data_IF_288497581298
#
_entry.id   IF_288497581298
#
_cell.length_a   1.000
_cell.length_b   1.000
_cell.length_c   1.000
_cell.angle_alpha   90.00
_cell.angle_beta   90.00
_cell.angle_gamma   90.00
#
_symmetry.space_group_name_H-M   'P 1'
#
loop_
_entity.id
_entity.type
_entity.pdbx_description
1 polymer ?
#
# COMPACT_ATOMS: atom_id res chain seq x y z
N UNK A 1 -7.50 -17.43 -21.65
CA UNK A 1 -7.75 -16.25 -20.68
C UNK A 1 -6.66 -16.65 -19.52
N UNK A 2 -6.14 -14.66 -19.50
CA UNK A 2 -4.45 -15.03 -18.35
C UNK A 2 -5.28 -14.50 -16.83
N UNK A 3 -4.53 -15.38 -16.59
CA UNK A 3 -4.81 -15.53 -14.83
C UNK A 3 -3.95 -14.19 -14.61
N UNK A 4 -4.34 -13.43 -13.70
CA UNK A 4 -3.92 -12.53 -13.02
C UNK A 4 -3.61 -12.30 -11.44
N UNK A 5 -2.97 -11.91 -10.71
CA UNK A 5 -2.35 -11.89 -9.51
C UNK A 5 -2.18 -10.26 -9.18
N UNK A 6 -2.58 -9.92 -7.62
CA UNK A 6 -2.44 -8.36 -7.12
C UNK A 6 -1.37 -8.96 -6.26
N UNK A 7 -0.43 -8.29 -6.13
CA UNK A 7 0.70 -7.86 -5.40
C UNK A 7 0.53 -6.95 -4.17
N UNK A 8 0.65 -6.93 -3.03
CA UNK A 8 0.58 -5.99 -2.26
C UNK A 8 1.57 -5.69 -1.26
N UNK A 9 2.72 -4.40 -1.30
CA UNK A 9 3.79 -4.00 -0.82
C UNK A 9 3.68 -3.25 0.21
N UNK A 10 3.89 -3.66 1.71
CA UNK A 10 3.60 -2.18 3.09
C UNK A 10 4.82 -1.95 2.87
N UNK A 11 5.07 -0.50 2.36
CA UNK A 11 6.13 -0.05 3.40
C UNK A 11 5.82 0.95 4.55
N UNK A 12 6.87 1.98 4.94
CA UNK A 12 6.65 2.71 6.26
C UNK A 12 5.45 3.31 6.03
N UNK A 13 5.48 4.24 5.05
CA UNK A 13 4.71 5.60 4.52
C UNK A 13 3.91 5.37 3.48
N UNK A 14 3.81 4.67 2.88
CA UNK A 14 2.91 4.04 1.78
C UNK A 14 2.57 2.40 1.81
N UNK A 15 1.28 2.17 1.24
CA UNK A 15 1.57 0.77 0.46
C UNK A 15 1.29 0.92 -1.22
N UNK A 16 1.63 -0.22 -2.26
CA UNK A 16 2.01 -0.14 -2.86
C UNK A 16 0.82 -1.18 -3.47
N UNK A 17 0.65 -1.90 -4.62
CA UNK A 17 -0.50 -2.66 -5.10
C UNK A 17 -0.19 -2.56 -6.76
N UNK A 18 0.08 -3.91 -7.18
CA UNK A 18 0.24 -4.09 -8.41
C UNK A 18 -0.44 -5.37 -8.79
N UNK A 19 -1.38 -5.63 -10.34
CA UNK A 19 -1.31 -6.42 -11.25
C UNK A 19 -0.31 -6.88 -11.63
N UNK A 20 -0.25 -8.51 -11.48
CA UNK A 20 0.63 -9.18 -12.42
C UNK A 20 0.48 -10.56 -13.04
N UNK A 21 0.48 -10.10 -14.82
CA UNK A 21 0.69 -11.44 -15.28
C UNK A 21 1.01 -12.83 -14.77
N UNK A 22 0.28 -13.93 -14.40
CA UNK A 22 0.95 -14.82 -13.92
C UNK A 22 1.26 -15.63 -14.99
N UNK A 23 1.70 -15.75 -15.98
CA UNK A 23 2.46 -16.52 -16.98
C UNK A 23 3.69 -15.86 -16.89
N UNK A 24 4.01 -15.03 -16.88
CA UNK A 24 5.48 -14.09 -17.32
C UNK A 24 5.70 -12.92 -16.50
N UNK A 25 5.38 -12.71 -15.10
CA UNK A 25 5.46 -11.88 -14.31
C UNK A 25 5.45 -10.29 -14.47
N UNK A 26 5.03 -10.12 -15.64
CA UNK A 26 5.15 -8.72 -16.43
C UNK A 26 4.06 -8.02 -15.37
N UNK A 27 4.43 -6.85 -14.96
CA UNK A 27 3.70 -5.83 -14.42
C UNK A 27 2.71 -4.92 -15.34
N UNK A 28 1.22 -5.30 -14.93
CA UNK A 28 0.05 -4.75 -15.80
C UNK A 28 -0.21 -3.11 -15.51
N UNK A 29 -0.19 -3.09 -13.90
CA UNK A 29 -0.96 -1.99 -13.35
C UNK A 29 -0.30 -1.76 -12.20
N UNK A 30 -0.16 -0.44 -11.67
CA UNK A 30 0.02 -0.36 -9.97
C UNK A 30 -0.15 1.06 -9.89
N UNK A 31 -0.54 0.80 -8.36
CA UNK A 31 -0.87 2.52 -7.92
C UNK A 31 -0.54 2.23 -6.23
N UNK A 32 0.32 3.59 -5.72
CA UNK A 32 0.17 3.80 -4.75
C UNK A 32 -0.44 4.71 -3.98
N UNK A 33 -0.97 4.46 -2.13
CA UNK A 33 -1.51 5.15 -1.15
C UNK A 33 -0.28 5.68 -0.35
N UNK A 34 -0.28 6.75 -0.14
CA UNK A 34 0.53 7.33 1.52
C UNK A 34 -0.50 7.04 2.79
N UNK A 35 0.09 6.74 3.62
CA UNK A 35 -0.80 6.84 5.34
C UNK A 35 -0.58 8.25 5.35
N UNK A 36 -1.98 8.91 5.56
CA UNK A 36 -2.13 9.98 5.59
C UNK A 36 -1.40 10.23 7.40
N UNK A 37 -1.80 9.50 8.17
CA UNK A 37 -1.90 9.30 9.68
C UNK A 37 -0.23 9.35 9.95
N UNK A 38 0.27 8.31 9.33
CA UNK A 38 1.85 8.49 9.75
C UNK A 38 2.64 10.07 9.09
N UNK A 39 1.99 10.33 7.01
CA UNK A 39 2.53 11.72 6.99
C UNK A 39 2.12 13.21 8.06
N UNK A 40 1.47 12.55 8.81
CA UNK A 40 0.71 14.04 9.79
C UNK A 40 1.64 13.20 11.23
N UNK A 41 2.72 12.39 11.37
CA UNK A 41 3.49 11.74 12.27
C UNK A 41 3.12 11.79 13.58
N UNK A 42 0.96 11.40 13.67
CA UNK A 42 0.62 10.85 14.56
C UNK A 42 0.96 9.40 15.14
N UNK A 43 0.87 9.50 16.37
CA UNK A 43 1.31 8.72 17.29
C UNK A 43 3.20 8.79 17.33
N UNK A 44 3.61 9.11 16.82
CA UNK A 44 5.21 9.41 16.43
C UNK A 44 5.40 10.31 17.36
N UNK A 45 6.71 9.94 18.55
CA UNK A 45 7.60 10.44 19.15
C UNK A 45 8.95 10.77 19.08
N UNK A 46 9.43 11.44 18.46
CA UNK A 46 10.83 11.42 18.01
C UNK A 46 12.06 11.64 19.17
N UNK A 47 11.44 12.77 20.25
CA UNK A 47 12.53 13.08 21.33
C UNK A 47 12.45 11.40 22.05
N UNK A 48 11.26 10.56 22.18
CA UNK A 48 11.63 9.39 23.02
C UNK A 48 11.55 7.99 21.89
N UNK A 49 12.40 8.44 20.40
CA UNK A 49 12.44 7.54 19.53
C UNK A 49 11.40 6.31 19.29
N UNK A 50 10.42 6.83 19.42
CA UNK A 50 8.82 6.33 19.58
C UNK A 50 8.18 6.41 18.04
N UNK A 51 7.98 5.60 16.57
CA UNK A 51 7.26 6.15 15.57
C UNK A 51 6.30 4.50 15.49
N UNK A 52 4.89 5.02 15.53
CA UNK A 52 4.12 3.91 15.67
C UNK A 52 2.94 4.49 14.25
N UNK A 53 2.74 3.00 14.11
CA UNK A 53 2.11 3.17 12.04
C UNK A 53 0.55 3.12 12.97
N UNK A 54 -0.46 3.45 12.69
CA UNK A 54 -1.60 3.17 12.63
C UNK A 54 -2.52 2.52 11.83
N UNK A 55 -3.23 0.75 12.10
CA UNK A 55 -3.72 0.10 11.40
C UNK A 55 -4.77 0.54 10.86
N UNK A 56 -5.21 1.73 10.68
CA UNK A 56 -6.50 1.92 9.80
C UNK A 56 -5.84 2.51 8.34
N UNK A 57 -4.32 3.15 8.21
CA UNK A 57 -3.66 3.37 7.63
C UNK A 57 -3.83 2.60 6.77
N UNK A 58 -3.55 1.32 6.66
CA UNK A 58 -3.28 0.00 5.99
C UNK A 58 -4.58 -0.55 5.63
N UNK A 59 -5.67 -0.18 6.25
CA UNK A 59 -7.18 -0.72 5.48
C UNK A 59 -7.42 -0.27 4.81
N UNK A 60 -7.36 1.30 4.75
CA UNK A 60 -7.79 2.13 3.77
C UNK A 60 -6.78 2.36 2.79
N UNK A 61 -5.58 2.00 3.03
CA UNK A 61 -4.46 2.08 1.85
C UNK A 61 -4.88 0.98 1.09
N UNK A 62 -5.12 0.02 1.39
CA UNK A 62 -5.40 -1.37 0.79
C UNK A 62 -6.46 -1.32 -0.46
N UNK A 63 -7.31 -0.91 0.38
CA UNK A 63 -8.92 -0.50 -0.28
C UNK A 63 -8.79 0.79 -1.27
N UNK A 64 -7.86 1.18 -1.45
CA UNK A 64 -8.06 2.11 -2.07
C UNK A 64 -6.55 2.00 -3.15
N UNK A 65 -5.77 1.72 -2.65
CA UNK A 65 -4.19 1.16 -3.99
C UNK A 65 -5.61 0.20 -4.28
N UNK A 66 -5.76 -1.15 -3.93
CA UNK A 66 -6.49 -1.98 -4.92
C UNK A 66 -7.77 -1.58 -6.06
N UNK A 67 -8.37 -0.42 -5.24
CA UNK A 67 -9.72 -0.37 -6.45
C UNK A 67 -9.11 0.76 -7.72
N UNK A 68 -7.85 1.24 -7.25
CA UNK A 68 -7.28 2.25 -8.60
C UNK A 68 -6.85 1.30 -9.58
N UNK A 69 -6.27 0.09 -8.98
CA UNK A 69 -5.47 -0.98 -10.40
C UNK A 69 -6.60 -1.76 -10.94
N UNK A 70 -7.93 -2.05 -10.26
CA UNK A 70 -8.94 -3.13 -11.03
C UNK A 70 -9.93 -1.94 -11.91
N UNK A 71 -9.70 -0.40 -11.87
CA UNK A 71 -10.55 0.03 -12.77
C UNK A 71 -10.37 -0.20 -13.82
#
# INVERSE_FOLDING_TARGET
MNNYVIGVDYGTDSVRSVIVDASNGKEIASSTFNYPRWKKGLYCDSANQQFRQHPLDYLEGLEQSVRNIVK
#
